data_IF_703362887695
#
_entry.id   IF_703362887695
#
_cell.length_a   1.000
_cell.length_b   1.000
_cell.length_c   1.000
_cell.angle_alpha   90.00
_cell.angle_beta   90.00
_cell.angle_gamma   90.00
#
_symmetry.space_group_name_H-M   'P 1'
#
loop_
_entity.id
_entity.type
_entity.pdbx_description
1 polymer ?
#
# COMPACT_ATOMS: atom_id res chain seq x y z
N UNK A 1 2.08 13.58 12.97
CA UNK A 1 1.75 12.50 13.40
C UNK A 1 0.63 11.44 12.74
N UNK A 2 -0.27 12.32 12.36
CA UNK A 2 -1.66 11.62 11.79
C UNK A 2 -0.95 10.74 10.70
N UNK A 3 -0.22 11.45 9.54
CA UNK A 3 0.25 11.53 8.29
C UNK A 3 1.24 10.27 8.27
N UNK A 4 2.12 10.48 9.15
CA UNK A 4 2.89 8.91 9.45
C UNK A 4 2.60 7.72 10.00
N UNK A 5 1.20 7.73 10.52
CA UNK A 5 0.61 6.24 11.02
C UNK A 5 -0.15 6.09 10.25
N UNK A 6 -0.47 6.89 9.09
CA UNK A 6 -1.52 6.10 7.89
C UNK A 6 -0.48 6.03 7.13
N UNK A 7 0.50 6.72 6.33
CA UNK A 7 1.56 6.11 5.61
C UNK A 7 2.26 5.05 5.71
N UNK A 8 3.21 4.98 7.14
CA UNK A 8 3.79 4.12 7.48
C UNK A 8 2.96 3.04 8.70
N UNK A 9 2.28 3.60 9.81
CA UNK A 9 1.67 2.61 10.29
C UNK A 9 1.15 1.67 9.84
N UNK A 10 0.07 1.93 9.46
CA UNK A 10 -1.15 1.06 8.58
C UNK A 10 -0.40 -0.08 7.60
N UNK A 11 0.12 0.30 6.57
CA UNK A 11 1.20 -0.78 6.25
C UNK A 11 2.14 -1.34 6.85
N UNK A 12 2.90 -0.60 7.74
CA UNK A 12 3.38 -1.68 8.84
C UNK A 12 2.56 -2.99 9.71
N UNK A 13 1.57 -2.46 10.00
CA UNK A 13 0.73 -3.11 11.14
C UNK A 13 0.04 -4.46 10.46
N UNK A 14 -0.30 -4.05 9.11
CA UNK A 14 -0.72 -4.98 7.89
C UNK A 14 0.60 -6.26 7.80
N UNK A 15 1.47 -5.85 7.51
CA UNK A 15 2.71 -6.50 7.12
C UNK A 15 2.61 -7.67 8.62
N UNK A 16 3.33 -6.99 9.50
CA UNK A 16 2.57 -8.02 10.77
C UNK A 16 1.65 -9.13 11.37
N UNK A 17 0.00 -8.17 10.36
CA UNK A 17 -0.90 -9.33 10.60
C UNK A 17 -0.49 -9.91 9.54
N UNK A 18 0.02 -10.04 8.36
CA UNK A 18 0.15 -10.85 7.09
C UNK A 18 1.15 -12.33 7.31
N UNK A 19 2.09 -11.87 8.79
CA UNK A 19 2.93 -12.90 8.79
C UNK A 19 2.43 -13.61 9.57
N UNK A 20 1.24 -13.73 10.42
CA UNK A 20 0.82 -15.09 11.24
C UNK A 20 -0.46 -15.41 10.40
N UNK A 21 -0.80 -14.90 8.98
CA UNK A 21 -1.72 -15.74 8.14
C UNK A 21 -1.82 -16.65 7.88
N UNK A 22 -2.66 -18.12 8.46
CA UNK A 22 -2.49 -19.19 8.18
C UNK A 22 -2.63 -19.56 6.63
N UNK A 23 -1.81 -20.67 6.52
CA UNK A 23 -1.85 -21.41 4.74
C UNK A 23 -2.14 -22.73 5.27
N UNK A 24 -3.83 -22.56 5.67
CA UNK A 24 -4.22 -23.77 5.31
C UNK A 24 -3.53 -25.11 4.52
N UNK A 25 -3.60 -26.30 4.40
CA UNK A 25 -4.28 -27.25 3.07
C UNK A 25 -5.09 -27.62 2.54
N UNK A 26 -5.91 -27.33 4.20
CA UNK A 26 -7.29 -28.07 3.64
C UNK A 26 -8.39 -26.70 5.01
N UNK A 27 -9.43 -26.42 4.20
CA UNK A 27 -9.92 -25.17 4.92
C UNK A 27 -11.01 -25.38 5.91
N UNK A 28 -11.37 -26.98 6.31
CA UNK A 28 -12.02 -27.43 7.04
C UNK A 28 -11.58 -27.89 8.25
N UNK A 29 -10.30 -27.86 8.69
CA UNK A 29 -9.02 -27.98 9.41
C UNK A 29 -8.55 -26.55 9.59
N UNK A 30 -8.78 -25.50 9.22
CA UNK A 30 -8.11 -23.98 9.53
C UNK A 30 -8.04 -24.07 10.85
N UNK A 31 -7.42 -23.01 12.05
CA UNK A 31 -6.83 -22.15 12.93
C UNK A 31 -8.32 -21.03 12.37
N UNK A 32 -9.34 -21.53 12.97
CA UNK A 32 -10.20 -20.61 12.80
C UNK A 32 -10.38 -19.39 13.04
N UNK A 33 -9.93 -19.31 14.53
CA UNK A 33 -9.65 -18.13 15.46
C UNK A 33 -8.76 -17.13 14.56
N UNK A 34 -7.49 -17.76 14.46
CA UNK A 34 -6.58 -16.96 13.96
C UNK A 34 -6.66 -16.53 12.44
N UNK A 35 -7.17 -17.19 11.84
CA UNK A 35 -7.77 -16.95 10.11
C UNK A 35 -8.76 -15.68 10.70
N UNK A 36 -9.87 -15.74 10.97
CA UNK A 36 -10.68 -14.77 11.24
C UNK A 36 -10.21 -13.34 12.21
N UNK A 37 -9.29 -13.15 12.85
CA UNK A 37 -8.71 -12.62 13.17
C UNK A 37 -7.94 -11.62 12.29
N UNK A 38 -7.13 -12.52 11.65
CA UNK A 38 -5.97 -11.61 10.46
C UNK A 38 -6.93 -11.17 9.50
N UNK A 39 -8.18 -11.68 9.11
CA UNK A 39 -8.89 -11.20 7.64
C UNK A 39 -9.86 -10.03 8.09
N UNK A 40 -10.37 -9.82 10.13
CA UNK A 40 -11.02 -8.88 10.62
C UNK A 40 -10.08 -7.81 10.51
N UNK A 41 -8.63 -8.21 10.78
CA UNK A 41 -7.83 -6.90 10.90
C UNK A 41 -7.56 -6.20 9.59
N UNK A 42 -7.35 -7.01 8.48
CA UNK A 42 -7.20 -6.46 7.09
C UNK A 42 -8.41 -5.86 6.75
N UNK A 43 -9.75 -6.20 6.87
CA UNK A 43 -10.76 -5.23 5.97
C UNK A 43 -10.02 -3.73 6.04
N UNK A 44 -10.14 -2.96 7.76
CA UNK A 44 -9.81 -2.02 7.93
C UNK A 44 -8.32 -1.53 7.15
N UNK A 45 -7.59 -2.52 7.13
CA UNK A 45 -5.77 -1.92 7.23
C UNK A 45 -5.60 -1.94 5.57
N UNK A 46 -6.47 -3.10 4.80
CA UNK A 46 -6.35 -2.58 3.15
C UNK A 46 -6.76 -1.38 2.38
N UNK A 47 -7.39 -1.08 2.74
CA UNK A 47 -7.99 0.47 2.74
C UNK A 47 -7.38 1.79 3.27
N UNK A 48 -6.80 1.38 4.31
CA UNK A 48 -5.66 1.96 4.78
C UNK A 48 -4.38 2.27 4.70
N UNK A 49 -3.98 1.45 4.23
CA UNK A 49 -2.65 1.35 3.51
C UNK A 49 -2.68 1.79 1.95
N UNK A 50 -4.24 1.43 1.45
CA UNK A 50 -4.40 2.65 -0.05
C UNK A 50 -4.61 3.41 0.44
N UNK A 51 -4.77 3.91 1.33
CA UNK A 51 -5.25 5.49 1.86
C UNK A 51 -3.50 5.98 1.78
N UNK A 52 -3.03 5.68 2.75
CA UNK A 52 -1.32 5.62 3.10
C UNK A 52 -0.66 6.18 1.72
N UNK A 53 -0.62 5.29 0.22
CA UNK A 53 -0.14 5.53 -0.85
C UNK A 53 -0.35 6.55 -1.31
N UNK A 54 -2.06 6.60 -1.82
CA UNK A 54 -2.68 8.32 -1.79
C UNK A 54 -2.52 9.65 -1.15
N UNK A 55 -1.67 9.44 0.25
CA UNK A 55 -1.78 10.75 0.73
C UNK A 55 -0.10 10.83 0.59
N UNK A 56 0.90 10.00 -0.20
CA UNK A 56 2.30 10.73 -0.55
C UNK A 56 2.19 11.42 -1.97
N UNK A 57 1.11 11.24 -2.14
CA UNK A 57 0.97 11.82 -3.79
C UNK A 57 -0.08 13.07 -3.63
N UNK A 58 -0.94 13.25 -2.48
CA UNK A 58 -1.60 14.20 -2.48
C UNK A 58 -1.85 15.83 -2.79
N UNK A 59 -0.36 15.96 -2.94
CA UNK A 59 0.12 17.32 -3.35
C UNK A 59 0.47 17.77 -5.06
N UNK A 60 0.16 16.53 -5.65
CA UNK A 60 0.76 16.76 -6.74
C UNK A 60 -0.11 16.41 -7.81
N UNK A 61 -0.12 16.88 -8.93
CA UNK A 61 -0.57 17.22 -9.72
C UNK A 61 -0.31 16.50 -11.06
N UNK A 62 -1.08 16.01 -12.22
CA UNK A 62 -0.87 15.48 -13.45
C UNK A 62 -1.10 13.87 -13.45
N UNK A 63 -0.91 12.91 -14.45
CA UNK A 63 -1.78 11.93 -15.20
C UNK A 63 -1.24 11.11 -14.21
N UNK A 64 0.33 10.46 -13.52
CA UNK A 64 0.67 9.69 -12.69
C UNK A 64 0.27 9.80 -11.41
N UNK A 65 -0.06 10.72 -10.62
CA UNK A 65 -0.76 10.89 -9.52
C UNK A 65 -2.25 10.72 -9.96
N UNK A 66 -2.45 11.37 -11.04
CA UNK A 66 -4.67 10.62 -11.16
C UNK A 66 -4.13 9.62 -11.05
N UNK A 67 -3.76 8.86 -11.90
CA UNK A 67 -3.54 7.34 -11.69
C UNK A 67 -3.25 6.54 -10.51
N UNK A 68 -2.15 6.56 -9.71
CA UNK A 68 -1.82 6.84 -8.67
C UNK A 68 -3.12 6.15 -7.88
N UNK A 69 -4.04 7.66 -7.93
CA UNK A 69 -5.55 7.64 -7.03
C UNK A 69 -6.63 6.70 -7.23
N UNK A 70 -6.83 6.76 -8.42
CA UNK A 70 -7.34 5.79 -9.32
C UNK A 70 -7.59 4.21 -9.20
N UNK A 71 -6.27 4.16 -9.45
CA UNK A 71 -5.53 2.42 -9.26
C UNK A 71 -6.17 2.08 -7.47
N UNK A 72 -5.62 2.99 -6.54
CA UNK A 72 -5.50 3.16 -5.30
C UNK A 72 -7.03 2.57 -4.79
N UNK A 73 -7.90 3.43 -5.48
CA UNK A 73 -9.38 2.79 -5.05
C UNK A 73 -9.94 1.61 -5.70
N UNK A 74 -9.45 1.64 -6.62
CA UNK A 74 -9.67 -0.14 -7.50
C UNK A 74 -8.96 -1.06 -6.68
N UNK A 75 -7.49 -1.17 -5.69
CA UNK A 75 -7.09 -1.74 -4.96
C UNK A 75 -8.20 -2.14 -4.28
N UNK A 76 -8.41 -0.89 -3.64
CA UNK A 76 -8.69 -0.81 -1.83
C UNK A 76 -10.27 -1.68 -1.97
N UNK A 77 -11.02 -1.32 -3.14
CA UNK A 77 -12.26 -2.06 -3.43
C UNK A 77 -12.16 -2.93 -3.63
N UNK A 78 -11.47 -3.65 -4.45
CA UNK A 78 -11.21 -4.75 -5.49
C UNK A 78 -10.81 -6.14 -3.95
N UNK A 79 -9.77 -5.52 -3.42
CA UNK A 79 -9.03 -6.11 -2.57
C UNK A 79 -10.00 -6.72 -1.01
N UNK A 80 -10.50 -5.38 -1.16
CA UNK A 80 -10.92 -5.44 0.46
C UNK A 80 -12.58 -6.68 0.29
N UNK A 81 -13.09 -6.29 -1.21
CA UNK A 81 -14.45 -6.96 -1.19
C UNK A 81 -13.55 -8.72 -1.42
N UNK A 82 -12.53 -8.87 -2.04
CA UNK A 82 -12.43 -9.78 -1.95
C UNK A 82 -12.10 -10.90 -0.81
N UNK A 83 -11.24 -10.49 0.04
CA UNK A 83 -10.61 -10.68 1.73
C UNK A 83 -11.72 -10.76 2.42
N UNK A 84 -12.85 -10.19 2.51
CA UNK A 84 -14.21 -9.89 3.15
C UNK A 84 -15.00 -11.53 2.45
N UNK A 85 -14.74 -11.98 1.31
CA UNK A 85 -15.76 -13.23 0.94
C UNK A 85 -14.48 -14.25 0.68
N UNK A 86 -13.22 -14.29 0.32
CA UNK A 86 -12.13 -15.55 0.32
C UNK A 86 -11.94 -16.11 1.93
N UNK A 87 -11.52 -14.82 2.52
CA UNK A 87 -11.46 -14.80 4.28
C UNK A 87 -12.45 -15.05 5.38
N UNK A 88 -13.23 -13.97 5.54
CA UNK A 88 -14.70 -13.86 6.19
C UNK A 88 -15.42 -14.68 6.17
N UNK A 89 -15.70 -14.56 5.15
CA UNK A 89 -17.03 -15.75 4.79
C UNK A 89 -16.52 -17.27 4.78
N UNK A 90 -15.75 -17.18 4.10
CA UNK A 90 -14.96 -18.99 4.28
C UNK A 90 -14.48 -19.37 5.69
N UNK A 91 -14.26 -18.11 6.48
CA UNK A 91 -13.71 -18.77 7.93
C UNK A 91 -15.03 -19.04 9.02
N UNK A 92 -16.18 -18.30 8.59
CA UNK A 92 -17.39 -18.32 9.37
C UNK A 92 -18.12 -19.47 9.41
N UNK A 93 -18.08 -19.87 7.44
CA UNK A 93 -18.46 -21.29 7.17
C UNK A 93 -17.60 -22.58 7.75
N UNK A 94 -16.29 -22.11 7.90
CA UNK A 94 -15.77 -23.45 8.46
C UNK A 94 -15.80 -23.19 10.06
N UNK A 95 -16.31 -22.03 10.52
CA UNK A 95 -16.42 -22.12 11.83
C UNK A 95 -17.78 -23.18 12.09
N UNK A 96 -18.69 -22.77 11.47
CA UNK A 96 -19.53 -23.67 11.46
C UNK A 96 -19.85 -25.16 11.14
N UNK A 97 -18.56 -25.31 10.86
CA UNK A 97 -18.63 -26.71 9.97
C UNK A 97 -17.94 -27.33 11.22
N UNK A 98 -16.62 -26.69 11.78
CA UNK A 98 -16.13 -27.39 13.08
C UNK A 98 -17.55 -27.44 14.18
N UNK A 99 -17.85 -26.53 14.52
CA UNK A 99 -18.96 -26.70 15.20
C UNK A 99 -20.10 -27.16 15.11
N UNK A 100 -20.32 -27.79 14.01
CA UNK A 100 -21.05 -28.69 13.94
C UNK A 100 -20.98 -30.07 13.80
N UNK A 101 -19.63 -30.21 13.76
CA UNK A 101 -19.47 -32.15 14.38
C UNK A 101 -19.04 -33.12 13.18
N UNK A 102 -19.87 -32.35 12.20
CA UNK A 102 -20.41 -32.62 10.34
C UNK A 102 -19.46 -31.83 9.58
N UNK A 103 -18.34 -32.06 9.42
CA UNK A 103 -16.99 -30.96 8.60
C UNK A 103 -17.64 -31.93 7.39
N UNK A 104 -17.85 -32.34 6.72
CA UNK A 104 -18.13 -33.25 5.80
C UNK A 104 -19.47 -32.67 4.75
N UNK A 105 -20.73 -32.83 5.55
CA UNK A 105 -21.63 -31.74 5.16
C UNK A 105 -21.40 -30.41 4.90
N UNK A 106 -20.76 -29.64 5.04
CA UNK A 106 -20.02 -28.27 5.18
C UNK A 106 -19.12 -28.38 3.48
N UNK A 107 -18.64 -29.33 3.62
CA UNK A 107 -17.56 -29.10 2.62
C UNK A 107 -18.12 -28.79 0.95
N UNK A 108 -19.86 -28.47 0.72
CA UNK A 108 -19.48 -28.23 -0.73
C UNK A 108 -20.19 -26.53 -0.27
N UNK A 109 -20.84 -25.97 0.46
CA UNK A 109 -20.84 -24.31 0.80
C UNK A 109 -19.12 -23.91 1.11
N UNK A 110 -18.22 -24.74 1.38
CA UNK A 110 -16.75 -23.85 1.73
C UNK A 110 -17.01 -23.72 0.28
N UNK A 111 -16.41 -24.94 -0.80
CA UNK A 111 -16.01 -25.05 -2.06
C UNK A 111 -16.79 -24.34 -2.82
N UNK A 112 -17.89 -23.77 -2.85
CA UNK A 112 -18.45 -22.27 -3.76
C UNK A 112 -18.36 -21.35 -3.13
N UNK A 113 -18.15 -20.96 -2.37
CA UNK A 113 -17.05 -19.61 -2.11
C UNK A 113 -15.83 -20.18 -2.31
N UNK A 114 -15.44 -20.75 -1.99
CA UNK A 114 -13.70 -20.65 -1.88
C UNK A 114 -13.28 -20.73 -3.86
N UNK A 115 -14.17 -21.48 -4.55
CA UNK A 115 -13.71 -21.68 -6.03
C UNK A 115 -14.76 -20.66 -6.63
N UNK A 116 -15.25 -19.68 -6.24
CA UNK A 116 -15.98 -19.00 -7.06
C UNK A 116 -14.96 -18.23 -7.94
N UNK A 117 -15.09 -17.90 -9.21
CA UNK A 117 -13.86 -16.83 -10.05
C UNK A 117 -13.89 -15.68 -9.82
N UNK A 118 -15.07 -15.31 -8.94
CA UNK A 118 -14.54 -13.29 -9.04
C UNK A 118 -14.30 -13.59 -7.40
N UNK A 119 -14.66 -14.05 -6.84
CA UNK A 119 -14.58 -13.69 -5.19
C UNK A 119 -13.99 -14.71 -4.51
N UNK A 120 -13.58 -15.95 -5.00
CA UNK A 120 -12.75 -17.07 -3.66
C UNK A 120 -11.50 -16.51 -3.85
N UNK A 121 -10.87 -17.89 -3.06
CA UNK A 121 -9.52 -18.04 -2.50
C UNK A 121 -8.68 -18.74 -3.60
N UNK A 122 -9.19 -19.51 -4.22
CA UNK A 122 -8.89 -20.32 -5.34
C UNK A 122 -7.71 -19.27 -6.49
N UNK A 123 -6.99 -20.35 -6.76
CA UNK A 123 -5.81 -19.80 -7.58
C UNK A 123 -5.48 -18.38 -8.46
N UNK A 124 -6.43 -17.74 -8.97
CA UNK A 124 -6.76 -16.76 -9.80
C UNK A 124 -8.29 -15.91 -9.68
N UNK A 125 -8.66 -15.68 -8.48
CA UNK A 125 -10.16 -14.63 -8.58
C UNK A 125 -9.92 -13.80 -8.84
N UNK A 126 -10.62 -12.97 -10.23
CA UNK A 126 -10.95 -11.81 -10.50
C UNK A 126 -10.98 -10.46 -9.71
N UNK A 127 -11.37 -10.55 -8.63
CA UNK A 127 -10.91 -9.05 -7.62
C UNK A 127 -9.52 -9.79 -7.53
N UNK A 128 -9.15 -10.63 -6.75
CA UNK A 128 -7.57 -10.63 -6.60
C UNK A 128 -6.82 -9.95 -7.39
N UNK A 129 -6.82 -11.01 -8.29
CA UNK A 129 -5.90 -10.27 -9.48
C UNK A 129 -6.03 -8.81 -9.59
N UNK A 130 -7.49 -8.33 -9.75
CA UNK A 130 -7.36 -6.97 -10.55
C UNK A 130 -7.26 -6.12 -9.06
N UNK A 131 -7.31 -6.27 -8.15
CA UNK A 131 -6.22 -5.67 -7.14
C UNK A 131 -4.96 -5.82 -6.76
N UNK A 132 -3.92 -7.03 -6.74
CA UNK A 132 -3.07 -7.09 -7.09
C UNK A 132 -2.24 -6.40 -7.90
N UNK A 133 -2.77 -6.44 -9.35
CA UNK A 133 -2.26 -5.14 -10.46
C UNK A 133 -2.67 -3.94 -10.01
N UNK A 134 -3.52 -3.68 -9.85
CA UNK A 134 -3.47 -1.84 -9.20
C UNK A 134 -2.75 -1.54 -8.23
N UNK A 135 -2.42 -2.62 -7.24
CA UNK A 135 -1.27 -2.20 -6.26
C UNK A 135 0.25 -1.95 -7.20
N UNK A 136 -0.15 -3.14 -8.11
CA UNK A 136 1.13 -2.75 -9.21
C UNK A 136 1.76 -1.81 -9.59
N UNK A 137 0.64 -1.45 -10.45
CA UNK A 137 0.61 0.15 -10.93
C UNK A 137 0.28 1.67 -10.29
N UNK A 138 -0.29 1.54 -9.29
CA UNK A 138 -0.27 2.12 -8.06
C UNK A 138 1.04 2.36 -7.72
N UNK A 139 2.13 1.50 -6.91
CA UNK A 139 3.35 1.63 -7.00
C UNK A 139 4.40 2.26 -7.90
N UNK A 140 4.52 1.95 -8.85
CA UNK A 140 4.91 2.65 -10.19
C UNK A 140 4.20 4.02 -10.36
N UNK A 141 3.13 4.22 -10.27
CA UNK A 141 2.70 5.76 -11.04
C UNK A 141 3.13 6.64 -9.57
N UNK A 142 3.27 5.92 -8.53
CA UNK A 142 3.69 7.16 -7.30
C UNK A 142 5.11 7.32 -7.60
N UNK A 143 5.94 6.12 -7.56
CA UNK A 143 7.40 6.21 -7.87
C UNK A 143 7.37 7.43 -9.14
N UNK A 144 6.91 7.53 -10.02
CA UNK A 144 6.98 8.36 -11.05
C UNK A 144 6.54 9.67 -10.77
N UNK A 145 5.46 9.78 -9.94
CA UNK A 145 5.32 11.15 -9.70
C UNK A 145 6.05 11.71 -8.49
N UNK A 146 6.61 11.19 -7.79
CA UNK A 146 7.17 11.03 -6.54
C UNK A 146 9.30 11.78 -6.64
N UNK A 147 9.44 10.77 -7.84
CA UNK A 147 10.51 11.12 -8.79
C UNK A 147 11.03 12.55 -9.49
N UNK A 148 9.56 12.58 -10.11
CA UNK A 148 9.47 13.95 -10.94
C UNK A 148 9.10 15.54 -9.61
N UNK A 149 8.77 15.23 -8.35
CA UNK A 149 8.72 16.02 -7.82
C UNK A 149 10.20 16.10 -7.01
N UNK A 150 11.49 15.41 -7.35
CA UNK A 150 12.59 15.60 -6.82
C UNK A 150 13.08 15.01 -5.62
N UNK A 151 12.36 13.89 -5.40
CA UNK A 151 12.78 12.78 -4.24
C UNK A 151 13.64 11.73 -4.64
N UNK A 152 14.16 11.38 -3.84
CA UNK A 152 15.97 10.54 -3.82
C UNK A 152 15.33 9.09 -4.65
N UNK A 153 16.50 8.67 -4.90
CA UNK A 153 15.41 7.44 -6.06
C UNK A 153 15.73 6.30 -4.67
N UNK A 154 16.12 6.04 -4.00
CA UNK A 154 16.19 4.76 -3.17
C UNK A 154 14.82 4.72 -2.72
N UNK A 155 14.14 5.29 -1.75
CA UNK A 155 12.70 5.25 -1.48
C UNK A 155 11.87 4.93 -2.60
N UNK A 156 12.13 6.04 -3.72
CA UNK A 156 11.14 5.68 -4.95
C UNK A 156 11.50 4.31 -5.71
N UNK A 157 12.64 3.99 -5.49
CA UNK A 157 12.95 2.92 -6.32
C UNK A 157 11.95 1.63 -5.40
N UNK A 158 12.16 1.37 -4.04
CA UNK A 158 12.01 0.72 -2.97
C UNK A 158 10.39 0.45 -3.17
N UNK A 159 9.39 1.54 -3.24
CA UNK A 159 7.98 1.97 -3.11
C UNK A 159 7.88 1.41 -4.53
N UNK A 160 8.06 1.65 -5.60
CA UNK A 160 8.08 0.72 -7.06
C UNK A 160 8.14 -0.72 -6.79
N UNK A 161 9.39 -1.16 -6.12
CA UNK A 161 10.01 -2.63 -6.42
C UNK A 161 8.28 -3.41 -5.62
N UNK A 162 8.11 -2.86 -4.00
CA UNK A 162 7.41 -3.29 -2.60
C UNK A 162 6.07 -3.53 -3.78
N UNK A 163 5.38 -3.13 -4.39
CA UNK A 163 3.89 -3.01 -4.98
C UNK A 163 3.99 -4.38 -5.66
N UNK A 164 5.10 -5.31 -6.23
CA UNK A 164 5.11 -6.20 -6.59
C UNK A 164 5.14 -7.84 -5.61
N UNK A 165 5.44 -7.53 -4.86
CA UNK A 165 5.55 -8.90 -3.57
C UNK A 165 4.51 -9.55 -3.94
N UNK A 166 3.11 -9.00 -3.77
CA UNK A 166 2.31 -10.22 -3.98
C UNK A 166 1.93 -10.82 -5.40
N UNK A 167 2.17 -9.87 -6.28
CA UNK A 167 1.85 -10.33 -7.88
C UNK A 167 3.31 -11.44 -7.72
N UNK A 168 4.49 -11.40 -7.43
CA UNK A 168 5.74 -12.24 -7.36
C UNK A 168 5.42 -13.65 -6.80
N UNK A 169 4.65 -13.53 -5.57
CA UNK A 169 4.61 -14.62 -4.95
C UNK A 169 3.27 -15.58 -4.87
N UNK A 170 2.26 -15.10 -5.72
CA UNK A 170 0.76 -15.14 -5.36
C UNK A 170 0.10 -15.35 -4.00
N UNK A 171 0.49 -14.64 -3.16
CA UNK A 171 0.21 -14.54 -2.26
C UNK A 171 -0.43 -13.08 -1.70
N UNK A 172 -1.56 -13.14 -0.45
CA UNK A 172 -1.43 -11.71 0.59
C UNK A 172 -0.65 -12.33 2.21
N UNK A 173 -0.49 -14.08 2.06
CA UNK A 173 0.06 -14.06 2.97
C UNK A 173 1.69 -14.22 3.27
N UNK A 174 2.32 -14.97 3.98
CA UNK A 174 3.95 -15.12 3.51
C UNK A 174 4.50 -15.88 2.56
N UNK A 175 5.57 -15.42 2.09
CA UNK A 175 6.46 -13.94 2.10
C UNK A 175 5.64 -12.78 0.95
N UNK A 176 4.64 -12.92 0.81
CA UNK A 176 4.18 -11.98 -0.54
C UNK A 176 3.17 -10.42 -0.10
N UNK A 177 2.30 -10.54 1.17
CA UNK A 177 1.82 -9.33 1.39
C UNK A 177 2.88 -8.68 3.07
N UNK A 178 3.56 -9.63 3.44
CA UNK A 178 4.50 -9.13 4.23
C UNK A 178 5.64 -8.01 3.71
N UNK A 179 6.21 -8.65 2.78
CA UNK A 179 7.39 -8.02 1.51
C UNK A 179 7.02 -6.93 1.02
N UNK A 180 5.67 -6.86 0.59
CA UNK A 180 4.88 -6.03 0.29
C UNK A 180 5.00 -4.92 1.07
N UNK A 181 4.15 -4.93 2.15
CA UNK A 181 3.16 -3.72 3.03
C UNK A 181 4.56 -3.21 4.10
N UNK A 182 5.83 -3.71 4.01
CA UNK A 182 6.70 -3.60 4.78
C UNK A 182 7.84 -2.84 4.00
N UNK A 183 7.85 -2.71 2.64
CA UNK A 183 8.69 -2.60 1.58
C UNK A 183 7.81 -0.70 1.59
N UNK A 184 6.60 -0.78 1.29
CA UNK A 184 5.69 0.25 1.20
C UNK A 184 5.89 1.37 2.68
N UNK A 185 5.86 0.70 3.68
CA UNK A 185 6.13 1.29 5.27
C UNK A 185 7.08 1.86 5.27
N UNK A 186 8.43 1.47 5.04
CA UNK A 186 10.15 1.58 4.93
C UNK A 186 10.23 2.79 3.93
N UNK A 187 9.57 2.74 3.02
CA UNK A 187 9.37 3.72 1.67
C UNK A 187 8.87 4.90 1.92
N UNK A 188 7.62 4.73 2.59
CA UNK A 188 6.74 6.24 2.80
C UNK A 188 7.41 6.12 4.37
N UNK A 189 7.52 5.85 5.03
CA UNK A 189 8.65 6.07 6.53
C UNK A 189 10.04 7.43 5.80
N UNK A 190 10.49 6.79 4.97
CA UNK A 190 11.44 7.40 4.37
C UNK A 190 10.88 8.83 3.20
N UNK A 191 10.30 8.66 2.72
CA UNK A 191 10.04 9.63 1.96
C UNK A 191 9.43 10.96 2.78
N UNK A 192 8.99 10.37 4.10
CA UNK A 192 8.10 11.51 4.77
C UNK A 192 8.93 12.33 5.86
N UNK A 193 10.55 11.24 5.86
CA UNK A 193 11.76 11.83 6.49
C UNK A 193 12.36 12.52 6.04
N UNK A 194 12.80 12.44 4.27
CA UNK A 194 13.67 13.16 3.72
C UNK A 194 13.20 14.49 3.40
N UNK A 195 14.39 15.47 3.41
CA UNK A 195 14.72 17.08 3.49
C UNK A 195 14.22 17.34 1.88
N UNK A 196 12.82 17.62 1.42
CA UNK A 196 12.72 17.93 0.12
C UNK A 196 13.73 18.57 -0.23
N UNK A 197 14.56 18.21 -1.24
CA UNK A 197 15.80 19.35 -2.15
C UNK A 197 14.43 20.70 -2.87
N UNK A 198 14.58 21.64 -2.59
CA UNK A 198 14.02 23.14 -3.28
C UNK A 198 14.74 22.57 -4.69
N UNK A 199 13.56 22.92 -5.66
CA UNK A 199 13.59 22.99 -7.49
C UNK A 199 14.62 23.62 -7.79
N UNK A 200 15.41 23.38 -8.82
CA UNK A 200 16.41 24.14 -9.35
C UNK A 200 15.93 25.51 -9.69
N UNK A 201 14.67 25.91 -10.19
CA UNK A 201 14.45 27.31 -10.49
C UNK A 201 13.46 28.45 -9.14
N UNK A 202 13.54 27.35 -7.81
CA UNK A 202 13.43 28.28 -6.47
C UNK A 202 15.06 28.93 -6.50
N UNK A 203 16.19 28.45 -6.35
CA UNK A 203 17.18 28.71 -6.38
C UNK A 203 17.91 29.86 -7.03
N UNK A 204 17.05 29.67 -8.30
CA UNK A 204 17.27 30.91 -8.92
C UNK A 204 17.00 31.82 -9.37
N UNK A 205 15.72 32.08 -8.35
CA UNK A 205 14.32 33.09 -7.99
C UNK A 205 15.54 33.94 -5.97
N UNK A 206 16.26 33.26 -5.69
CA UNK A 206 16.68 33.75 -4.57
C UNK A 206 17.08 35.58 -5.31
N UNK A 207 16.73 36.34 -3.98
CA UNK A 207 17.55 37.82 -4.89
C UNK A 207 18.73 38.08 -4.97
N UNK A 208 19.57 38.29 -5.67
CA UNK A 208 20.58 38.96 -6.00
C UNK A 208 20.88 40.29 -5.12
N UNK A 209 19.71 40.96 -4.79
CA UNK A 209 19.53 42.46 -4.30
C UNK A 209 20.86 43.09 -3.08
N UNK A 210 21.28 41.55 -2.37
CA UNK A 210 21.95 42.02 -1.29
C UNK A 210 23.51 42.35 -1.92
N UNK A 211 24.10 42.11 -2.79
CA UNK A 211 25.72 42.48 -3.20
C UNK A 211 25.63 43.87 -3.88
N UNK A 212 24.91 44.59 -4.20
CA UNK A 212 24.92 45.52 -4.57
C UNK A 212 24.76 47.18 -3.86
N UNK A 213 24.30 47.26 -2.82
CA UNK A 213 24.31 48.33 -2.03
C UNK A 213 25.15 48.91 -1.63
N UNK A 214 27.15 48.55 -0.94
CA UNK A 214 27.38 49.06 0.00
C UNK A 214 28.96 49.73 -1.54
N UNK A 215 28.99 49.96 -2.66
CA UNK A 215 29.84 50.19 -3.57
C UNK A 215 29.75 51.63 -3.77
N UNK A 216 28.62 52.75 -3.39
CA UNK A 216 28.42 53.73 -3.90
C UNK A 216 29.21 54.61 -2.15
N UNK A 217 29.79 54.57 -1.63
CA UNK A 217 30.44 56.21 -0.53
C UNK A 217 31.73 56.23 -1.05
N UNK A 218 32.19 57.10 -1.98
CA UNK A 218 33.29 57.88 -2.17
C UNK A 218 32.86 59.19 -2.06
N UNK A 219 33.87 59.89 -0.56
CA UNK A 219 33.85 61.04 -0.74
C UNK A 219 34.93 61.96 -1.37
N UNK A 220 34.44 62.92 -2.85
CA UNK A 220 35.21 63.21 -3.51
C UNK A 220 35.69 64.73 -2.21
N UNK A 221 36.99 64.99 -2.40
CA UNK A 221 38.07 66.42 -1.81
C UNK A 221 37.14 67.34 -2.18
N UNK A 222 37.39 68.21 -1.36
CA UNK A 222 37.83 69.47 -1.74
C UNK A 222 39.02 70.20 -1.31
N UNK A 223 39.92 70.48 -1.27
CA UNK A 223 40.95 71.50 -1.79
C UNK A 223 41.22 72.50 -0.06
#
# INVERSE_FOLDING_TARGET
>A
MAEFALVTGAPALLALVELVHPQPHDLLRLDVRTWLAVHYAQIPLFPLAALGVVRLVRHRAGIAAGVCRAAMFVFGASWTAWDAVAGVATGILASAAQGSGDTQAWRGPVDAIWQHPIMGGGTASVLAVTGAIALSVVTVSAAVALKRAGHSWMPVLLLAIAGFGITIFKTHAWPGGPSTFAGLSIAGAWLLLEPVQPAPSDVAAAPRDAAAGDALAMPRGRR
#
